data_IF_392601944207
#
_entry.id   IF_392601944207
#
_cell.length_a   1.000
_cell.length_b   1.000
_cell.length_c   1.000
_cell.angle_alpha   90.00
_cell.angle_beta   90.00
_cell.angle_gamma   90.00
#
_symmetry.space_group_name_H-M   'P 1'
#
loop_
_entity.id
_entity.type
_entity.pdbx_description
1 polymer ?
#
# COMPACT_ATOMS: atom_id res chain seq x y z
N UNK A 1 23.38 22.83 -14.46
CA UNK A 1 23.29 21.67 -15.72
C UNK A 1 22.70 20.64 -15.17
N UNK A 2 21.24 19.98 -15.68
CA UNK A 2 20.28 19.58 -14.96
C UNK A 2 20.52 18.18 -15.52
N UNK A 3 21.28 17.50 -14.65
CA UNK A 3 21.12 16.00 -14.13
C UNK A 3 19.71 15.31 -14.44
N UNK A 4 19.41 15.07 -15.77
CA UNK A 4 17.93 14.51 -16.16
C UNK A 4 17.76 13.09 -15.21
N UNK A 5 17.15 12.89 -14.02
CA UNK A 5 16.83 12.04 -13.36
C UNK A 5 15.97 10.80 -14.37
N UNK A 6 17.31 9.42 -14.38
CA UNK A 6 16.41 8.84 -15.99
C UNK A 6 15.58 7.79 -14.80
N UNK A 7 14.41 8.07 -14.92
CA UNK A 7 13.24 6.83 -15.02
C UNK A 7 13.57 6.01 -13.47
N UNK A 8 13.32 6.62 -12.46
CA UNK A 8 13.31 6.13 -11.08
C UNK A 8 14.83 5.20 -10.93
N UNK A 9 15.68 5.14 -11.40
CA UNK A 9 17.32 4.96 -10.76
C UNK A 9 17.71 5.66 -9.76
N UNK A 10 18.78 4.58 -9.52
CA UNK A 10 19.43 5.76 -8.27
C UNK A 10 20.60 6.36 -9.20
N UNK A 11 21.36 7.47 -8.67
CA UNK A 11 22.54 8.07 -9.45
C UNK A 11 23.43 7.20 -10.07
N UNK A 12 23.56 6.25 -9.40
CA UNK A 12 24.67 5.44 -9.81
C UNK A 12 24.15 4.31 -10.91
N UNK A 13 22.98 4.63 -11.75
CA UNK A 13 22.44 3.68 -12.72
C UNK A 13 21.60 2.18 -11.61
N UNK A 14 21.90 2.17 -10.77
CA UNK A 14 21.82 0.84 -10.14
C UNK A 14 20.31 0.82 -10.14
N UNK A 15 19.81 -0.39 -9.90
CA UNK A 15 17.83 -0.60 -9.99
C UNK A 15 17.30 -0.53 -8.69
N UNK A 16 16.23 0.19 -9.01
CA UNK A 16 15.49 1.08 -7.55
C UNK A 16 15.40 -0.09 -6.63
N UNK A 17 16.00 -0.19 -5.01
CA UNK A 17 15.41 -1.29 -4.07
C UNK A 17 14.45 -1.51 -4.26
N UNK A 18 12.96 -0.91 -4.45
CA UNK A 18 11.53 -1.83 -4.36
C UNK A 18 11.58 -2.65 -5.75
N UNK A 19 11.82 -2.15 -6.65
CA UNK A 19 11.68 -2.53 -8.03
C UNK A 19 12.66 -3.90 -8.00
N UNK A 20 13.62 -3.97 -7.26
CA UNK A 20 14.77 -5.69 -7.00
C UNK A 20 13.76 -6.70 -5.64
N UNK A 21 13.12 -6.06 -5.18
CA UNK A 21 12.50 -6.69 -4.20
C UNK A 21 11.04 -6.58 -4.69
N UNK A 22 9.75 -6.30 -5.23
CA UNK A 22 8.98 -6.55 -6.46
C UNK A 22 9.17 -7.89 -7.41
N UNK A 23 10.55 -7.57 -8.10
CA UNK A 23 11.10 -8.60 -8.84
C UNK A 23 11.84 -9.63 -8.40
N UNK A 24 12.13 -9.95 -7.10
CA UNK A 24 12.23 -11.11 -6.68
C UNK A 24 11.19 -11.75 -6.05
N UNK A 25 10.08 -11.02 -5.44
CA UNK A 25 8.76 -11.87 -5.33
C UNK A 25 8.00 -12.29 -6.21
N UNK A 26 7.88 -11.76 -7.55
CA UNK A 26 7.43 -12.44 -8.71
C UNK A 26 8.26 -13.74 -9.13
N UNK A 27 9.81 -13.69 -8.77
CA UNK A 27 10.69 -15.04 -9.19
C UNK A 27 9.60 -15.82 -8.25
N UNK A 28 10.18 -15.58 -7.26
CA UNK A 28 10.21 -16.51 -5.69
C UNK A 28 8.25 -16.99 -6.24
N UNK A 29 7.36 -16.66 -6.09
CA UNK A 29 6.44 -17.08 -6.42
C UNK A 29 6.25 -18.03 -7.76
N UNK A 30 6.71 -17.04 -9.16
CA UNK A 30 6.67 -18.23 -10.55
C UNK A 30 7.40 -19.72 -10.34
N UNK A 31 8.75 -19.19 -9.12
CA UNK A 31 9.25 -20.97 -9.00
C UNK A 31 8.44 -21.83 -8.42
N UNK A 32 6.97 -21.02 -7.26
CA UNK A 32 6.83 -21.85 -6.33
C UNK A 32 5.66 -22.84 -7.22
N UNK A 33 5.30 -21.83 -8.40
CA UNK A 33 4.04 -22.72 -9.49
C UNK A 33 5.22 -23.33 -10.54
N UNK A 34 6.45 -23.74 -10.17
CA UNK A 34 7.27 -24.42 -10.88
C UNK A 34 7.38 -23.87 -12.52
N UNK A 35 6.60 -22.37 -12.52
CA UNK A 35 6.55 -22.19 -14.19
C UNK A 35 8.08 -21.14 -14.40
N UNK A 36 8.38 -21.86 -15.84
CA UNK A 36 9.54 -20.87 -16.66
C UNK A 36 9.13 -19.26 -16.85
N UNK A 37 10.45 -19.21 -16.89
CA UNK A 37 10.62 -17.35 -17.40
C UNK A 37 9.91 -17.31 -18.66
N UNK A 38 9.94 -18.58 -19.59
CA UNK A 38 8.98 -18.52 -20.79
C UNK A 38 7.73 -18.47 -20.59
N UNK A 39 7.42 -19.40 -19.96
CA UNK A 39 5.93 -19.51 -19.80
C UNK A 39 5.76 -18.14 -19.04
N UNK A 40 6.16 -17.61 -18.07
CA UNK A 40 5.06 -16.22 -17.59
C UNK A 40 5.41 -15.49 -18.70
N UNK A 41 6.46 -15.17 -19.63
CA UNK A 41 6.85 -14.26 -20.59
C UNK A 41 5.04 -14.54 -22.07
N UNK A 42 4.78 -15.81 -21.86
CA UNK A 42 3.57 -16.30 -23.00
C UNK A 42 2.30 -15.92 -22.11
N UNK A 43 2.12 -16.03 -20.73
CA UNK A 43 0.95 -15.63 -20.40
C UNK A 43 0.74 -14.13 -19.96
N UNK A 44 1.85 -13.51 -19.95
CA UNK A 44 2.10 -11.85 -20.12
C UNK A 44 1.89 -11.28 -21.32
N UNK A 45 1.83 -11.97 -22.28
CA UNK A 45 1.83 -11.46 -23.33
C UNK A 45 2.94 -10.55 -23.96
N UNK A 46 4.81 -10.65 -23.27
CA UNK A 46 5.87 -10.46 -23.46
C UNK A 46 6.85 -11.01 -23.57
N UNK A 47 8.12 -10.06 -23.75
CA UNK A 47 9.15 -10.92 -24.49
C UNK A 47 10.16 -11.65 -22.99
N UNK A 48 10.30 -12.85 -22.98
CA UNK A 48 11.53 -13.73 -21.94
C UNK A 48 12.46 -12.48 -21.52
N UNK A 49 13.10 -11.82 -22.21
CA UNK A 49 13.98 -10.74 -21.41
C UNK A 49 13.17 -9.95 -21.06
N UNK A 50 12.17 -9.54 -21.08
CA UNK A 50 10.74 -8.22 -19.90
C UNK A 50 10.80 -8.82 -19.00
N UNK A 51 10.58 -9.71 -19.00
CA UNK A 51 10.58 -11.27 -17.73
C UNK A 51 11.86 -11.04 -16.88
N UNK A 52 12.91 -11.14 -17.36
CA UNK A 52 14.27 -11.36 -17.00
C UNK A 52 14.28 -9.85 -15.90
N UNK A 53 14.39 -8.70 -17.38
CA UNK A 53 14.67 -7.28 -16.56
C UNK A 53 13.49 -7.11 -15.04
N UNK A 54 12.66 -7.66 -15.27
CA UNK A 54 11.53 -7.20 -14.02
C UNK A 54 11.87 -8.13 -13.05
N UNK A 55 12.15 -9.42 -13.48
CA UNK A 55 12.73 -10.34 -12.08
C UNK A 55 13.95 -10.13 -10.98
N UNK A 56 14.93 -8.95 -12.22
CA UNK A 56 16.11 -8.44 -11.82
C UNK A 56 15.82 -6.92 -11.33
N UNK A 57 14.75 -6.55 -11.43
CA UNK A 57 14.83 -4.87 -10.62
C UNK A 57 15.36 -4.10 -11.82
N UNK A 58 15.50 -4.75 -13.13
CA UNK A 58 16.37 -4.16 -13.78
C UNK A 58 15.36 -2.60 -14.83
N UNK A 59 13.93 -3.40 -15.00
CA UNK A 59 13.28 -2.38 -15.55
C UNK A 59 11.75 -2.20 -14.35
N UNK A 60 10.93 -1.22 -14.05
CA UNK A 60 10.18 -0.80 -13.11
C UNK A 60 8.95 -1.82 -14.00
N UNK A 61 7.64 -2.05 -13.29
CA UNK A 61 6.92 -3.36 -13.36
C UNK A 61 5.37 -1.82 -13.61
N UNK A 62 5.31 -1.35 -14.72
CA UNK A 62 3.85 -0.54 -14.04
C UNK A 62 2.56 -1.33 -13.49
N UNK A 63 1.74 -0.18 -12.96
CA UNK A 63 1.01 -0.60 -11.95
C UNK A 63 -0.28 -2.02 -12.74
N UNK A 64 -0.85 -1.65 -13.92
CA UNK A 64 -1.55 -2.40 -15.00
C UNK A 64 -0.74 -3.84 -15.05
N UNK A 65 0.87 -3.77 -15.44
CA UNK A 65 1.29 -4.46 -15.50
C UNK A 65 1.65 -5.65 -14.79
N UNK A 66 1.81 -4.83 -13.27
CA UNK A 66 2.14 -6.03 -12.05
C UNK A 66 0.33 -6.31 -11.53
N UNK A 67 -0.81 -5.37 -11.75
CA UNK A 67 -2.27 -6.43 -11.88
C UNK A 67 -2.05 -7.60 -12.91
N UNK A 68 -1.64 -7.42 -14.02
CA UNK A 68 -1.55 -8.97 -14.98
C UNK A 68 -0.52 -9.61 -14.63
N UNK A 69 0.35 -9.54 -13.71
CA UNK A 69 1.54 -10.69 -12.89
C UNK A 69 0.73 -10.69 -12.17
N UNK A 70 -0.25 -10.27 -11.19
CA UNK A 70 -0.92 -10.96 -9.54
C UNK A 70 -1.65 -11.82 -10.17
N UNK A 71 -2.54 -11.68 -11.37
CA UNK A 71 -3.54 -12.38 -11.81
C UNK A 71 -3.08 -14.08 -12.50
N UNK A 72 -1.88 -13.41 -13.16
CA UNK A 72 -0.98 -15.30 -13.74
C UNK A 72 -0.40 -15.52 -12.98
N UNK A 73 0.04 -14.96 -11.64
CA UNK A 73 0.61 -15.80 -10.71
C UNK A 73 -0.31 -16.28 -9.49
N UNK A 74 -1.29 -15.75 -8.91
CA UNK A 74 -2.60 -16.22 -8.31
C UNK A 74 -2.22 -15.51 -7.31
N UNK A 75 -2.24 -14.16 -6.80
CA UNK A 75 -1.91 -13.46 -5.71
C UNK A 75 -2.22 -12.43 -5.94
N UNK A 76 -2.24 -11.77 -4.22
CA UNK A 76 -2.60 -10.45 -4.46
C UNK A 76 -1.60 -9.79 -4.62
N UNK A 77 -1.91 -8.14 -5.39
CA UNK A 77 -0.86 -7.10 -5.42
C UNK A 77 -0.14 -6.94 -3.99
N UNK A 78 -0.76 -6.97 -2.80
CA UNK A 78 -0.26 -6.37 -1.89
C UNK A 78 0.94 -7.78 -1.72
N UNK A 79 1.15 -9.17 -2.10
CA UNK A 79 2.11 -9.93 -2.10
C UNK A 79 3.64 -9.46 -2.23
N UNK A 80 3.70 -8.37 -3.47
CA UNK A 80 5.06 -7.94 -3.93
C UNK A 80 5.65 -7.06 -3.18
N UNK A 81 5.13 -6.68 -2.53
CA UNK A 81 5.44 -5.12 -1.33
C UNK A 81 4.99 -5.71 0.32
N UNK A 82 4.57 -7.34 0.37
CA UNK A 82 4.78 -7.98 1.77
C UNK A 82 6.42 -7.87 1.90
N UNK A 83 6.71 -8.24 3.23
CA UNK A 83 8.12 -8.60 3.70
C UNK A 83 9.15 -7.65 3.53
N UNK A 84 9.05 -6.69 2.90
CA UNK A 84 10.03 -5.32 2.65
C UNK A 84 10.64 -5.11 3.74
N UNK A 85 11.78 -5.08 3.97
CA UNK A 85 12.55 -4.19 4.77
C UNK A 85 12.51 -2.95 5.04
N UNK A 86 12.63 -2.33 6.55
CA UNK A 86 12.44 -1.06 6.65
C UNK A 86 13.62 -0.46 5.42
N UNK A 87 15.34 -0.89 5.72
CA UNK A 87 16.41 -0.59 5.08
C UNK A 87 15.65 -0.46 3.31
N UNK A 88 15.04 -1.46 2.98
CA UNK A 88 15.03 -1.11 1.61
C UNK A 88 13.80 -0.22 1.13
N UNK A 89 13.20 -0.02 2.31
CA UNK A 89 12.04 1.25 2.00
C UNK A 89 12.82 2.72 2.21
N UNK A 90 13.13 2.99 2.67
CA UNK A 90 14.10 4.33 3.18
C UNK A 90 15.81 4.37 1.97
N UNK A 91 15.40 3.38 1.49
CA UNK A 91 16.08 3.45 0.11
C UNK A 91 15.83 3.89 -0.84
N UNK A 92 14.50 3.96 -1.03
CA UNK A 92 13.91 4.79 -2.49
C UNK A 92 14.21 6.21 -2.75
N UNK A 93 14.50 6.23 -3.36
CA UNK A 93 14.29 8.03 -4.16
C UNK A 93 13.64 9.23 -3.44
N UNK A 94 12.30 8.54 -3.48
CA UNK A 94 11.43 9.53 -2.36
C UNK A 94 12.23 9.95 -0.71
N UNK A 95 13.16 8.55 -0.49
CA UNK A 95 13.35 8.95 1.09
C UNK A 95 14.87 10.04 1.12
N UNK A 96 15.18 9.33 -0.16
CA UNK A 96 17.18 9.72 -0.10
C UNK A 96 17.22 11.47 -0.83
N UNK A 97 16.04 12.28 -1.02
CA UNK A 97 15.60 13.61 -1.46
C UNK A 97 15.48 14.16 0.20
N UNK A 98 16.29 14.71 1.03
CA UNK A 98 16.23 15.51 2.17
C UNK A 98 14.84 16.21 2.23
N UNK A 99 14.94 17.02 1.04
CA UNK A 99 13.95 18.53 1.39
C UNK A 99 12.63 17.69 1.20
N UNK A 100 12.00 16.58 1.09
CA UNK A 100 10.93 16.02 0.83
C UNK A 100 10.56 15.18 2.57
N UNK A 101 11.52 15.10 3.28
CA UNK A 101 11.25 14.46 4.22
C UNK A 101 10.33 15.27 5.26
N UNK A 102 10.36 16.46 5.55
CA UNK A 102 9.55 17.14 6.25
C UNK A 102 8.43 17.54 5.80
N UNK A 103 8.27 17.43 4.57
CA UNK A 103 6.46 17.72 4.22
C UNK A 103 5.71 16.43 3.96
N UNK A 104 5.87 15.25 3.89
CA UNK A 104 5.49 14.10 3.42
C UNK A 104 6.07 13.01 4.85
N UNK A 105 6.49 13.92 5.76
CA UNK A 105 5.90 12.51 6.72
C UNK A 105 4.72 12.39 7.10
N UNK A 106 4.23 11.52 6.52
CA UNK A 106 2.31 11.26 7.13
C UNK A 106 3.52 10.86 8.84
N UNK A 107 2.94 12.16 9.78
CA UNK A 107 3.55 12.01 11.28
C UNK A 107 2.93 11.05 11.47
N UNK A 108 4.01 9.72 12.42
CA UNK A 108 2.93 8.74 12.98
C UNK A 108 1.97 9.20 13.47
N UNK A 109 1.99 10.93 14.12
CA UNK A 109 0.97 11.45 14.42
C UNK A 109 -0.40 11.44 13.67
N UNK A 110 0.09 11.38 12.55
CA UNK A 110 -1.09 11.50 10.98
C UNK A 110 -1.86 9.97 11.11
N UNK A 111 -0.77 8.89 11.00
CA UNK A 111 -1.22 7.70 10.77
C UNK A 111 -2.06 7.07 12.31
N UNK A 112 -1.57 7.68 13.01
CA UNK A 112 -2.22 7.24 14.70
C UNK A 112 -3.89 8.30 15.04
N UNK A 113 -3.75 8.84 13.97
CA UNK A 113 -5.19 9.74 14.38
C UNK A 113 -6.09 9.26 12.96
N UNK A 114 -5.55 8.23 12.42
CA UNK A 114 -6.58 7.32 11.51
C UNK A 114 -7.29 6.32 12.31
N UNK A 115 -8.87 6.64 12.41
CA UNK A 115 -9.63 5.68 13.09
C UNK A 115 -9.31 4.37 12.79
N UNK A 116 -9.34 4.42 11.29
CA UNK A 116 -9.33 2.81 11.18
C UNK A 116 -8.33 1.80 11.37
N UNK A 117 -7.14 2.51 11.81
CA UNK A 117 -5.65 2.05 12.45
C UNK A 117 -6.07 1.60 13.74
N UNK A 118 -6.63 2.31 15.04
CA UNK A 118 -7.36 2.24 15.74
C UNK A 118 -7.79 0.11 16.20
N UNK A 119 -7.19 -0.38 17.44
CA UNK A 119 -7.60 -1.86 17.54
C UNK A 119 -9.36 -1.78 18.05
N UNK A 120 -9.55 -0.07 18.77
CA UNK A 120 -10.91 -0.53 19.06
C UNK A 120 -11.84 -0.58 17.90
N UNK A 121 -11.24 0.92 16.50
CA UNK A 121 -12.44 0.65 15.56
C UNK A 121 -12.41 -1.00 14.95
N UNK A 122 -11.38 -1.64 14.83
CA UNK A 122 -11.42 -3.02 14.20
C UNK A 122 -12.13 -4.16 15.33
N UNK A 123 -12.25 -3.89 16.13
CA UNK A 123 -13.09 -4.58 17.73
C UNK A 123 -14.88 -4.40 17.07
N UNK A 124 -15.14 -2.60 17.30
CA UNK A 124 -16.29 -2.43 16.70
C UNK A 124 -16.71 -2.72 15.39
N UNK A 125 -16.26 -3.35 13.89
CA UNK A 125 -16.43 -3.34 12.99
C UNK A 125 -16.51 -4.78 12.83
N UNK A 126 -15.89 -5.38 13.44
CA UNK A 126 -15.26 -6.67 13.70
C UNK A 126 -17.14 -7.19 14.06
N UNK A 127 -17.36 -6.75 15.42
CA UNK A 127 -18.81 -6.89 16.07
C UNK A 127 -19.95 -6.33 15.34
N UNK A 128 -20.18 -5.35 15.06
CA UNK A 128 -21.03 -5.22 13.86
C UNK A 128 -21.26 -6.02 13.41
N UNK A 129 -20.31 -6.78 12.23
CA UNK A 129 -20.20 -7.31 10.90
C UNK A 129 -20.80 -9.13 11.58
N UNK A 130 -20.55 -9.41 12.63
CA UNK A 130 -20.84 -10.19 13.84
C UNK A 130 -22.54 -10.39 13.98
N UNK A 131 -23.36 -9.28 13.85
CA UNK A 131 -24.53 -9.16 14.02
C UNK A 131 -25.35 -9.99 13.03
N UNK A 132 -26.10 -11.10 13.45
CA UNK A 132 -26.90 -11.53 12.33
C UNK A 132 -28.08 -11.02 11.98
N UNK A 133 -28.65 -10.03 12.98
CA UNK A 133 -30.37 -9.11 12.60
C UNK A 133 -29.49 -7.90 12.54
N UNK A 134 -30.23 -8.18 11.18
CA UNK A 134 -29.41 -6.53 10.16
C UNK A 134 -30.29 -5.28 10.43
N UNK A 135 -31.71 -5.85 11.18
CA UNK A 135 -32.26 -4.73 11.77
C UNK A 135 -31.80 -3.80 13.41
N UNK A 136 -31.61 -4.80 13.97
CA UNK A 136 -30.81 -4.95 15.26
C UNK A 136 -29.43 -3.86 14.72
N UNK A 137 -28.32 -4.31 14.00
CA UNK A 137 -27.24 -3.95 12.89
C UNK A 137 -27.47 -2.66 12.82
N UNK A 138 -28.65 -1.93 12.16
CA UNK A 138 -29.14 -0.67 11.98
C UNK A 138 -29.55 -0.04 13.06
N UNK A 139 -30.20 -0.20 14.09
CA UNK A 139 -30.22 0.41 14.71
C UNK A 139 -29.36 0.89 15.79
N UNK A 140 -28.28 0.20 15.48
CA UNK A 140 -26.91 0.79 16.32
C UNK A 140 -26.09 1.75 15.81
N UNK A 141 -26.01 1.46 14.67
CA UNK A 141 -25.36 2.37 14.01
C UNK A 141 -26.02 3.75 13.44
N UNK A 142 -27.67 3.79 13.47
CA UNK A 142 -28.19 4.78 13.95
C UNK A 142 -28.63 5.82 15.29
N UNK A 143 -28.22 4.62 16.22
CA UNK A 143 -27.93 5.09 17.79
C UNK A 143 -26.81 6.06 17.55
N UNK A 144 -25.02 5.38 17.26
CA UNK A 144 -24.23 5.82 16.97
C UNK A 144 -24.07 7.36 16.45
N UNK A 145 -24.64 7.43 14.99
CA UNK A 145 -24.88 8.66 14.34
C UNK A 145 -25.31 9.86 15.26
N UNK A 146 -26.74 9.32 16.08
CA UNK A 146 -27.47 10.31 16.85
C UNK A 146 -26.35 10.58 17.95
N UNK A 147 -25.89 9.61 18.67
CA UNK A 147 -24.39 10.24 19.59
C UNK A 147 -23.36 11.02 19.52
N UNK A 148 -23.32 10.65 18.11
CA UNK A 148 -22.07 11.36 17.56
C UNK A 148 -22.55 13.40 17.24
N UNK A 149 -24.13 12.99 17.21
CA UNK A 149 -23.96 14.44 16.20
C UNK A 149 -24.56 15.37 17.47
N UNK A 150 -25.03 14.78 18.63
CA UNK A 150 -25.21 15.17 19.84
C UNK A 150 -24.19 16.00 20.67
N UNK A 151 -22.84 14.97 20.80
CA UNK A 151 -22.09 15.37 21.41
C UNK A 151 -20.98 16.41 20.31
N UNK A 152 -21.16 16.96 18.75
CA UNK A 152 -20.81 17.44 18.26
C UNK A 152 -21.77 18.88 18.60
N UNK A 153 -22.89 19.11 18.93
CA UNK A 153 -23.76 19.96 19.28
C UNK A 153 -23.11 20.96 20.64
N UNK A 154 -22.92 19.86 21.52
CA UNK A 154 -22.60 20.17 22.89
C UNK A 154 -20.48 20.62 22.73
N UNK A 155 -19.88 20.34 22.01
CA UNK A 155 -18.76 21.36 21.76
C UNK A 155 -18.73 22.23 21.14
N UNK A 156 -19.88 22.55 20.17
CA UNK A 156 -20.05 23.89 19.46
C UNK A 156 -20.75 24.89 20.65
N UNK A 157 -21.52 24.72 21.89
CA UNK A 157 -22.32 25.49 22.50
C UNK A 157 -21.36 25.88 23.90
N UNK A 158 -19.88 24.82 23.96
CA UNK A 158 -18.98 25.48 24.76
C UNK A 158 -18.25 26.70 24.50
N UNK A 159 -17.75 26.56 22.96
CA UNK A 159 -17.20 27.40 22.50
C UNK A 159 -18.16 28.71 22.46
N UNK A 160 -19.21 28.74 22.36
CA UNK A 160 -19.82 29.94 22.08
C UNK A 160 -19.86 30.56 23.45
N UNK A 161 -20.09 29.87 24.94
CA UNK A 161 -20.21 30.08 26.15
C UNK A 161 -19.23 30.21 27.19
N UNK A 162 -17.96 30.25 26.38
CA UNK A 162 -16.58 30.91 27.57
C UNK A 162 -16.86 32.65 27.70
N UNK A 163 -16.84 33.15 28.66
CA UNK A 163 -16.91 34.43 29.13
C UNK A 163 -15.53 34.91 28.98
#
# INVERSE_FOLDING_TARGET
MDEKNIRGRLKDNKPNPIDVHVGQRMKLRRKILKMSQQTLAKHLGMTFQQVQKYEKGFSRIGASRLWDVSQVLNVSMNYFFADMDEKTMKQSPRFLNSDLKDEICLNEEVLSLDPMQRLETLKLVRAYYKLFNRKLARAIFDLLQILAREEKNNEDDDIYNRP
#
